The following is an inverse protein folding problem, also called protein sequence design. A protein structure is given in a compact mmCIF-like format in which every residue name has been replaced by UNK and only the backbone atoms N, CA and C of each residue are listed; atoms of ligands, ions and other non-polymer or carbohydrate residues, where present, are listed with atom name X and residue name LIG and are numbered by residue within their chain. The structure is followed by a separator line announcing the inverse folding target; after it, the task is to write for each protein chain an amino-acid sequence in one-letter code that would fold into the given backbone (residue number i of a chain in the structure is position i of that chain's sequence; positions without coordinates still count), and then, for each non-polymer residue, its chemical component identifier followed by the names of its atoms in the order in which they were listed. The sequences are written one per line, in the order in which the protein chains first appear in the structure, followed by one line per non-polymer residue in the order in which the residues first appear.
data_IF_784811789024
#
_entry.id   IF_784811789024
#
_cell.length_a   1.000
_cell.length_b   1.000
_cell.length_c   1.000
_cell.angle_alpha   90.00
_cell.angle_beta   90.00
_cell.angle_gamma   90.00
#
_symmetry.space_group_name_H-M   'P 1'
#
loop_
_entity.id
_entity.type
_entity.pdbx_description
1 polymer ?
#
# COMPACT_ATOMS: atom_id res chain seq x y z
N UNK A 1 -23.58 3.49 0.87
CA UNK A 1 -21.64 3.42 0.22
C UNK A 1 -21.26 4.21 1.15
N UNK A 2 -20.05 3.19 1.71
CA UNK A 2 -18.99 3.89 2.19
C UNK A 2 -18.55 5.03 1.47
N UNK A 3 -18.10 5.90 2.67
CA UNK A 3 -18.08 7.36 2.47
C UNK A 3 -16.42 7.42 2.10
N UNK A 4 -15.66 8.34 0.98
CA UNK A 4 -14.54 8.26 0.66
C UNK A 4 -13.46 8.26 1.66
N UNK A 5 -13.83 8.89 2.82
CA UNK A 5 -12.76 9.02 3.79
C UNK A 5 -12.82 7.28 4.73
N UNK A 6 -14.10 6.81 4.76
CA UNK A 6 -13.94 5.19 5.37
C UNK A 6 -13.20 4.34 4.80
N UNK A 7 -12.99 4.71 3.21
CA UNK A 7 -12.69 3.48 2.65
C UNK A 7 -11.19 3.80 2.61
N UNK A 8 -10.33 5.43 2.76
CA UNK A 8 -9.16 5.49 2.88
C UNK A 8 -8.90 5.61 4.26
N UNK A 9 -9.60 5.20 5.27
CA UNK A 9 -8.76 4.86 6.88
C UNK A 9 -8.39 3.32 6.67
N UNK A 10 -9.56 2.64 6.12
CA UNK A 10 -9.25 1.21 6.02
C UNK A 10 -7.85 0.88 5.35
N UNK A 11 -8.01 1.20 4.11
CA UNK A 11 -6.21 1.75 3.53
C UNK A 11 -4.92 1.42 4.26
N UNK A 12 -5.25 2.79 4.90
CA UNK A 12 -4.38 3.25 6.43
C UNK A 12 -3.92 2.11 7.07
N UNK A 13 -5.26 1.36 7.63
CA UNK A 13 -5.32 0.40 8.27
C UNK A 13 -4.16 -0.92 8.30
N UNK A 14 -5.03 -1.01 7.31
CA UNK A 14 -4.14 -2.55 6.42
C UNK A 14 -1.94 -2.23 5.96
N UNK A 15 -2.39 -1.06 5.65
CA UNK A 15 -0.85 -0.18 5.46
C UNK A 15 0.29 -0.89 6.56
N UNK A 16 -0.93 -0.10 8.00
CA UNK A 16 0.01 -0.01 9.65
C UNK A 16 0.25 -1.51 9.60
N UNK A 17 -1.09 -2.61 9.32
CA UNK A 17 -0.55 -3.60 9.88
C UNK A 17 0.09 -4.72 9.45
N UNK A 18 0.97 -4.05 8.11
CA UNK A 18 2.04 -4.99 6.91
C UNK A 18 1.48 -5.18 6.13
N UNK A 19 0.02 -5.30 5.64
CA UNK A 19 -0.79 -5.59 4.74
C UNK A 19 0.06 -4.63 3.52
N UNK A 20 0.73 -3.90 3.16
CA UNK A 20 1.31 -3.08 2.25
C UNK A 20 0.75 -3.43 1.15
N UNK A 21 0.89 -4.86 0.42
CA UNK A 21 0.48 -5.31 -0.97
C UNK A 21 -0.80 -5.10 -0.97
N UNK A 22 -2.11 -5.38 -0.07
CA UNK A 22 -3.59 -5.19 -0.28
C UNK A 22 -3.84 -3.55 0.06
N UNK A 23 -2.93 -3.28 0.72
CA UNK A 23 -3.23 -1.69 0.51
C UNK A 23 -3.23 -1.29 -0.81
N UNK A 24 -2.09 -1.19 -1.21
CA UNK A 24 -2.03 -0.82 -2.68
C UNK A 24 -3.09 -1.51 -3.85
N UNK A 25 -3.26 -2.74 -3.83
CA UNK A 25 -4.76 -3.27 -4.04
C UNK A 25 -6.30 -2.49 -4.20
N UNK A 26 -6.02 -1.79 -3.13
CA UNK A 26 -7.54 -1.09 -2.79
C UNK A 26 -6.91 0.08 -3.35
N UNK A 27 -6.12 0.64 -3.08
CA UNK A 27 -6.26 2.01 -3.78
C UNK A 27 -5.95 2.09 -4.92
N UNK A 28 -5.38 0.86 -5.72
CA UNK A 28 -5.72 0.79 -7.32
C UNK A 28 -7.43 0.98 -7.87
N UNK A 29 -8.08 -0.01 -7.20
CA UNK A 29 -9.39 0.10 -7.18
C UNK A 29 -10.02 1.11 -6.89
N UNK A 30 -9.57 1.96 -6.07
CA UNK A 30 -10.08 3.64 -5.43
C UNK A 30 -9.75 4.50 -6.45
N UNK A 31 -8.93 4.84 -7.08
CA UNK A 31 -8.58 4.99 -8.58
C UNK A 31 -9.13 5.05 -9.54
N UNK A 32 -9.14 3.85 -9.72
CA UNK A 32 -10.51 3.57 -10.49
C UNK A 32 -11.69 4.42 -10.96
N UNK A 33 -12.29 4.44 -9.12
CA UNK A 33 -13.59 4.79 -9.44
C UNK A 33 -13.31 6.62 -9.34
N UNK A 34 -12.19 6.82 -8.65
CA UNK A 34 -11.86 8.28 -8.22
C UNK A 34 -10.43 8.70 -8.77
N UNK A 35 -10.26 8.79 -10.36
CA UNK A 35 -9.53 9.13 -10.74
C UNK A 35 -8.60 10.50 -10.48
N UNK A 36 -7.36 10.75 -10.60
CA UNK A 36 -6.65 12.35 -10.68
C UNK A 36 -6.77 11.94 -9.37
N UNK A 37 -7.03 11.77 -8.43
CA UNK A 37 -6.96 12.40 -6.95
C UNK A 37 -5.45 12.17 -5.88
N UNK A 38 -5.23 13.26 -6.22
CA UNK A 38 -3.47 13.70 -5.69
C UNK A 38 -3.32 13.07 -4.52
N UNK A 39 -4.39 12.62 -3.48
CA UNK A 39 -4.23 12.48 -2.21
C UNK A 39 -4.07 10.65 -2.15
N UNK A 40 -4.77 9.99 -3.10
CA UNK A 40 -4.53 8.64 -3.80
C UNK A 40 -3.00 8.78 -4.40
N UNK A 41 -2.94 9.12 -4.86
CA UNK A 41 -1.36 8.97 -5.53
C UNK A 41 -0.59 9.04 -4.89
N UNK A 42 -0.55 9.88 -3.85
CA UNK A 42 0.27 10.49 -3.17
C UNK A 42 0.43 8.85 -2.01
N UNK A 43 -0.46 9.00 -1.56
CA UNK A 43 -0.75 7.24 -0.69
C UNK A 43 0.01 6.27 -1.38
N UNK A 44 -0.35 5.62 -2.65
CA UNK A 44 0.13 4.54 -3.86
C UNK A 44 1.58 5.15 -3.55
N UNK A 45 2.12 5.94 -3.72
CA UNK A 45 3.62 6.04 -3.74
C UNK A 45 4.62 5.89 -2.55
N UNK A 46 4.05 6.23 -1.25
CA UNK A 46 4.44 6.26 -0.18
C UNK A 46 3.94 4.50 -0.01
N UNK A 47 3.38 3.53 -0.13
CA UNK A 47 3.08 2.11 -0.02
C UNK A 47 4.49 1.62 -0.81
N UNK A 48 4.09 1.95 -2.40
CA UNK A 48 4.67 1.03 -3.36
C UNK A 48 6.35 1.12 -2.63
N UNK A 49 6.70 2.51 -1.83
CA UNK A 49 8.77 2.77 -1.47
C UNK A 49 8.47 1.41 -0.54
N UNK A 50 7.78 1.78 0.21
CA UNK A 50 7.98 0.71 1.64
C UNK A 50 7.72 -0.50 1.33
N UNK A 51 6.41 -1.05 0.64
CA UNK A 51 6.62 -2.17 -0.17
C UNK A 51 7.84 -2.82 -1.00
N UNK A 52 8.24 -2.48 -1.75
CA UNK A 52 10.02 -2.25 -2.55
C UNK A 52 10.46 -2.60 -1.54
N UNK A 53 11.01 -1.97 -0.85
CA UNK A 53 11.87 -2.08 0.93
C UNK A 53 11.44 -3.76 1.54
N UNK A 54 10.47 -3.92 2.06
CA UNK A 54 10.21 -4.84 2.54
C UNK A 54 10.74 -6.05 1.57
N UNK A 55 10.08 -5.92 0.63
CA UNK A 55 10.46 -6.79 -0.53
C UNK A 55 11.98 -7.24 -0.79
N UNK A 56 13.12 -6.18 -0.79
CA UNK A 56 14.11 -6.23 -1.01
C UNK A 56 14.83 -6.51 0.42
N UNK A 57 14.42 -6.65 1.52
CA UNK A 57 15.03 -6.86 2.31
C UNK A 57 14.85 -8.63 2.59
N UNK A 58 13.54 -8.63 2.11
CA UNK A 58 12.97 -10.28 2.61
C UNK A 58 14.28 -11.09 1.48
N UNK A 59 14.13 -10.63 0.14
CA UNK A 59 15.38 -11.06 -0.97
C UNK A 59 16.78 -11.12 -0.21
N UNK A 60 17.39 -10.30 0.18
CA UNK A 60 18.60 -9.79 1.31
C UNK A 60 18.70 -11.19 2.31
N UNK A 61 17.61 -11.24 3.27
CA UNK A 61 17.85 -12.27 3.76
C UNK A 61 17.48 -13.38 3.45
N UNK A 62 16.86 -13.94 2.31
CA UNK A 62 16.83 -15.07 2.16
C UNK A 62 18.84 -15.23 1.18
N UNK A 63 18.97 -14.56 0.35
CA UNK A 63 20.00 -14.77 0.05
C UNK A 63 21.39 -14.89 0.93
N UNK A 64 20.94 -14.32 2.16
CA UNK A 64 22.61 -14.40 2.74
C UNK A 64 21.99 -15.29 4.21
N UNK A 65 20.98 -16.02 4.24
CA UNK A 65 20.28 -16.82 5.11
C UNK A 65 20.50 -16.50 6.57
N UNK A 66 19.68 -15.12 6.60
CA UNK A 66 19.84 -14.52 8.42
C UNK A 66 17.97 -14.74 8.49
N UNK A 67 17.59 -15.41 8.34
CA UNK A 67 16.41 -15.40 8.23
C UNK A 67 16.31 -16.98 9.54
#
# INVERSE_FOLDING_TARGET
MAKLSELIDRIDEEAKAGNRKKALLMIDKLMEKVPDNDALLARREKYQKEYEYETRIEALEKKYGIS
#
